data_IF_908202785857
#
_entry.id   IF_908202785857
#
_cell.length_a   1.000
_cell.length_b   1.000
_cell.length_c   1.000
_cell.angle_alpha   90.00
_cell.angle_beta   90.00
_cell.angle_gamma   90.00
#
_symmetry.space_group_name_H-M   'P 1'
#
loop_
_entity.id
_entity.type
_entity.pdbx_description
1 polymer ?
#
# COMPACT_ATOMS: atom_id res chain seq x y z
N UNK A 1 -4.31 -18.29 -7.27
CA UNK A 1 -5.30 -18.34 -6.16
C UNK A 1 -5.65 -16.57 -6.13
N UNK A 2 -4.88 -15.82 -5.86
CA UNK A 2 -5.49 -14.50 -6.76
C UNK A 2 -5.45 -13.88 -7.23
N UNK A 3 -4.90 -14.73 -8.66
CA UNK A 3 -5.49 -14.09 -10.20
C UNK A 3 -6.65 -14.37 -10.48
N UNK A 4 -7.39 -15.84 -10.07
CA UNK A 4 -8.63 -16.69 -10.18
C UNK A 4 -9.26 -15.63 -9.21
N UNK A 5 -9.08 -14.95 -7.98
CA UNK A 5 -10.16 -14.62 -7.02
C UNK A 5 -10.25 -13.28 -7.61
N UNK A 6 -9.24 -12.36 -8.46
CA UNK A 6 -8.93 -11.36 -8.44
C UNK A 6 -8.79 -10.07 -7.13
N UNK A 7 -8.16 -10.80 -6.37
CA UNK A 7 -7.92 -9.83 -5.03
C UNK A 7 -7.47 -9.17 -4.86
N UNK A 8 -8.21 -8.17 -4.16
CA UNK A 8 -7.78 -6.56 -4.57
C UNK A 8 -8.44 -5.97 -2.61
N UNK A 9 -8.10 -5.61 -1.90
CA UNK A 9 -7.87 -4.81 -0.86
C UNK A 9 -9.20 -3.08 -1.25
N UNK A 10 -8.29 -2.42 -1.65
CA UNK A 10 -8.94 -1.27 -2.56
C UNK A 10 -10.65 -1.41 -3.13
N UNK A 11 -10.64 -2.55 -3.82
CA UNK A 11 -12.04 -3.31 -4.66
C UNK A 11 -12.51 -3.91 -3.26
N UNK A 12 -12.30 -4.41 -2.84
CA UNK A 12 -12.98 -5.10 -1.69
C UNK A 12 -13.56 -3.84 -1.01
N UNK A 13 -13.18 -2.70 -0.42
CA UNK A 13 -13.50 -1.88 0.80
C UNK A 13 -14.56 -0.82 -0.37
N UNK A 14 -14.43 -0.85 -2.06
CA UNK A 14 -15.37 -0.34 -3.08
C UNK A 14 -16.14 -1.03 -3.16
N UNK A 15 -16.56 -2.61 -3.35
CA UNK A 15 -17.83 -3.59 -3.33
C UNK A 15 -18.58 -3.41 -2.45
N UNK A 16 -17.98 -3.10 -0.90
CA UNK A 16 -18.28 -3.26 0.32
C UNK A 16 -19.36 -1.97 0.25
N UNK A 17 -18.93 -1.15 0.01
CA UNK A 17 -19.59 0.51 -0.13
C UNK A 17 -20.58 0.61 -1.17
N UNK A 18 -20.26 0.38 -2.22
CA UNK A 18 -21.49 0.84 -3.60
C UNK A 18 -21.97 -0.16 -3.61
N UNK A 19 -21.49 -1.52 -3.51
CA UNK A 19 -22.45 -3.21 -3.68
C UNK A 19 -23.24 -4.27 -3.24
N UNK A 20 -22.57 -3.68 -1.85
CA UNK A 20 -22.95 -4.06 -0.52
C UNK A 20 -21.70 -5.74 -0.79
N UNK A 21 -21.42 -6.16 -1.50
CA UNK A 21 -20.56 -7.33 -1.68
C UNK A 21 -19.72 -7.61 -0.90
N UNK A 22 -19.60 -8.71 -0.09
CA UNK A 22 -18.48 -9.01 1.00
C UNK A 22 -17.70 -10.06 0.80
N UNK A 23 -17.90 -10.14 -0.65
CA UNK A 23 -16.69 -11.45 -1.31
C UNK A 23 -15.43 -11.12 -0.90
N UNK A 24 -15.15 -10.37 -1.68
CA UNK A 24 -13.45 -9.71 -1.49
C UNK A 24 -13.39 -9.32 -0.09
N UNK A 25 -13.92 -9.09 0.69
CA UNK A 25 -13.61 -8.52 2.27
C UNK A 25 -13.86 -9.59 3.01
N UNK A 26 -14.45 -10.74 3.11
CA UNK A 26 -14.01 -12.13 3.46
C UNK A 26 -12.82 -12.67 3.47
N UNK A 27 -12.47 -12.60 2.07
CA UNK A 27 -10.99 -13.27 1.73
C UNK A 27 -10.22 -11.93 2.37
N UNK A 28 -9.90 -11.12 2.69
CA UNK A 28 -9.20 -10.49 3.34
C UNK A 28 -8.95 -10.98 4.72
N UNK A 29 -10.25 -10.97 5.34
CA UNK A 29 -10.67 -11.13 6.76
C UNK A 29 -10.03 -12.80 6.93
N UNK A 30 -9.92 -13.61 5.68
CA UNK A 30 -9.40 -14.50 6.16
C UNK A 30 -7.89 -15.05 6.15
N UNK A 31 -7.23 -13.79 5.50
CA UNK A 31 -5.69 -13.62 5.72
C UNK A 31 -5.45 -13.37 6.58
N UNK A 32 -5.93 -12.41 7.57
CA UNK A 32 -5.86 -12.13 8.87
C UNK A 32 -5.64 -13.27 9.91
N UNK A 33 -6.93 -13.93 9.50
CA UNK A 33 -7.25 -15.03 10.52
C UNK A 33 -6.40 -15.86 10.61
N UNK A 34 -6.21 -15.90 9.55
CA UNK A 34 -5.17 -17.32 9.20
C UNK A 34 -3.72 -16.80 9.57
N UNK A 35 -3.07 -16.12 9.55
CA UNK A 35 -1.88 -15.39 9.60
C UNK A 35 -1.97 -15.32 11.02
N UNK A 36 -2.63 -14.67 12.00
CA UNK A 36 -3.16 -14.80 13.34
C UNK A 36 -2.73 -16.37 13.70
N UNK A 37 -3.78 -17.10 13.63
CA UNK A 37 -3.51 -18.39 14.01
C UNK A 37 -2.35 -19.07 13.77
N UNK A 38 -1.82 -18.54 12.35
CA UNK A 38 -0.43 -19.83 12.26
C UNK A 38 0.34 -19.51 12.84
N UNK A 39 0.47 -17.37 13.03
CA UNK A 39 1.48 -17.24 13.97
C UNK A 39 1.83 -17.65 15.25
N UNK A 40 0.20 -18.06 16.10
CA UNK A 40 0.13 -18.46 17.12
C UNK A 40 0.64 -19.61 17.26
N UNK A 41 0.14 -20.63 16.34
CA UNK A 41 0.80 -22.01 16.30
C UNK A 41 2.19 -22.47 16.06
N UNK A 42 2.97 -21.37 15.25
CA UNK A 42 4.44 -21.30 15.35
C UNK A 42 5.57 -20.96 16.49
N UNK A 43 4.88 -19.79 17.59
CA UNK A 43 4.83 -19.07 18.69
C UNK A 43 6.02 -18.21 18.32
N UNK A 44 5.36 -17.33 17.17
CA UNK A 44 6.43 -16.14 16.53
C UNK A 44 5.01 -14.90 16.89
N UNK A 45 4.26 -14.90 17.50
CA UNK A 45 2.92 -14.04 18.04
C UNK A 45 3.83 -13.12 19.01
N UNK A 46 4.12 -12.02 19.27
CA UNK A 46 4.72 -11.36 19.81
C UNK A 46 3.55 -9.80 20.04
N UNK A 47 3.05 -10.10 21.36
CA UNK A 47 2.16 -9.02 21.53
C UNK A 47 2.59 -7.66 21.86
N UNK A 48 2.69 -6.55 20.75
CA UNK A 48 3.58 -5.32 21.39
C UNK A 48 3.16 -3.89 20.04
N UNK A 49 2.81 -3.06 20.26
CA UNK A 49 3.26 -1.61 19.66
C UNK A 49 4.39 -1.09 19.01
N UNK A 50 5.36 -1.50 20.33
CA UNK A 50 6.63 -0.81 20.09
C UNK A 50 7.58 -2.34 19.56
N UNK A 51 8.97 -1.92 19.33
CA UNK A 51 10.13 -3.00 18.76
C UNK A 51 9.76 -4.02 18.02
N UNK A 52 7.87 -3.53 17.48
CA UNK A 52 8.07 -4.67 16.10
C UNK A 52 8.59 -4.49 14.79
N UNK A 53 9.57 -5.27 14.06
CA UNK A 53 10.30 -4.86 13.00
C UNK A 53 9.62 -4.07 11.63
N UNK A 54 9.72 -3.13 11.90
CA UNK A 54 9.59 -2.39 10.08
C UNK A 54 8.52 -1.25 11.04
N UNK A 55 8.01 -1.54 12.08
CA UNK A 55 6.83 -0.50 12.34
C UNK A 55 7.57 -0.08 13.75
N UNK A 56 6.90 1.79 13.62
CA UNK A 56 7.42 2.74 14.29
C UNK A 56 6.17 3.10 14.97
N UNK A 57 6.17 3.96 16.28
CA UNK A 57 5.13 4.04 17.38
C UNK A 57 4.70 5.48 16.92
N UNK A 58 5.67 6.14 15.81
CA UNK A 58 5.17 7.80 15.15
C UNK A 58 3.58 7.45 14.76
N UNK A 59 2.69 7.54 14.96
CA UNK A 59 0.96 7.27 14.58
C UNK A 59 1.04 8.12 13.88
N UNK A 60 1.45 9.68 13.70
CA UNK A 60 1.37 10.53 12.62
C UNK A 60 1.59 10.44 11.31
N UNK A 61 2.99 9.40 11.01
CA UNK A 61 4.15 9.19 9.96
C UNK A 61 3.80 7.93 9.37
N UNK A 62 2.82 7.68 10.27
CA UNK A 62 2.15 5.95 9.68
C UNK A 62 0.67 6.19 9.02
N UNK A 63 -0.04 6.92 9.64
CA UNK A 63 -0.89 7.87 8.90
C UNK A 63 -0.77 8.59 7.20
N UNK A 64 0.36 9.09 7.44
CA UNK A 64 0.63 10.30 6.25
C UNK A 64 1.44 9.35 5.27
N UNK A 65 2.38 8.14 5.86
CA UNK A 65 2.55 6.94 5.32
C UNK A 65 1.68 6.08 3.97
N UNK A 66 0.65 5.93 4.86
CA UNK A 66 -0.61 5.23 4.56
C UNK A 66 -1.46 5.86 3.53
N UNK A 67 -1.34 7.68 3.48
CA UNK A 67 -2.34 8.09 2.79
C UNK A 67 -1.62 8.28 1.18
N UNK A 68 -0.12 8.34 1.74
CA UNK A 68 0.17 8.69 0.12
C UNK A 68 0.67 7.36 -0.73
N UNK A 69 0.88 6.22 0.16
CA UNK A 69 0.59 4.65 -0.54
C UNK A 69 -0.34 4.58 -1.39
N UNK A 70 -2.10 4.76 -0.01
CA UNK A 70 -3.01 4.53 -0.42
C UNK A 70 -3.41 5.43 -1.97
N UNK A 71 -3.26 7.07 -1.60
CA UNK A 71 -3.42 7.97 -2.99
C UNK A 71 -2.31 7.11 -4.54
N UNK A 72 -1.67 7.07 -4.41
CA UNK A 72 -0.92 6.48 -5.27
C UNK A 72 -1.38 5.05 -5.92
N UNK A 73 -1.80 4.30 -4.86
CA UNK A 73 -2.69 3.71 -5.14
C UNK A 73 -3.91 3.72 -5.88
N UNK A 74 -4.68 4.55 -5.78
CA UNK A 74 -5.81 5.18 -6.48
C UNK A 74 -5.23 5.39 -7.76
N UNK A 75 -4.30 6.42 -7.96
CA UNK A 75 -3.95 6.58 -8.98
C UNK A 75 -3.74 5.57 -9.89
N UNK A 76 -3.38 4.56 -9.31
CA UNK A 76 -2.50 3.71 -10.73
C UNK A 76 -3.53 2.73 -11.09
N UNK A 77 -4.86 2.46 -10.44
CA UNK A 77 -5.86 1.80 -10.50
C UNK A 77 -5.65 0.49 -9.57
N UNK A 78 -4.86 0.44 -8.86
CA UNK A 78 -5.26 -0.75 -7.95
C UNK A 78 -3.88 -0.90 -6.95
N UNK A 79 -4.41 -1.56 -5.56
CA UNK A 79 -3.36 -1.91 -4.61
C UNK A 79 -2.00 -2.99 -5.27
N UNK A 80 -0.80 -2.20 -4.67
CA UNK A 80 0.89 -3.31 -4.83
C UNK A 80 0.23 -4.78 -5.39
N UNK A 81 -0.53 -5.74 -4.71
CA UNK A 81 -1.24 -6.84 -4.62
C UNK A 81 -1.39 -6.85 -6.05
N UNK A 82 -2.53 -6.46 -6.65
CA UNK A 82 -3.45 -6.39 -7.32
C UNK A 82 -2.63 -5.87 -8.57
N UNK A 83 -1.30 -4.88 -8.78
CA UNK A 83 -0.36 -4.41 -9.58
C UNK A 83 0.38 -6.13 -10.19
N UNK A 84 0.71 -6.46 -9.20
CA UNK A 84 1.77 -7.99 -8.98
C UNK A 84 0.97 -9.15 -9.86
N UNK A 85 -0.64 -8.98 -9.91
CA UNK A 85 -1.61 -9.61 -10.21
C UNK A 85 -1.32 -9.48 -12.18
N UNK A 86 -1.60 -8.58 -12.44
CA UNK A 86 -2.00 -8.17 -13.50
C UNK A 86 -0.65 -7.89 -14.22
N UNK A 87 0.54 -8.12 -14.10
CA UNK A 87 1.72 -7.83 -14.42
C UNK A 87 1.90 -9.78 -14.68
N UNK A 88 1.47 -10.53 -13.94
CA UNK A 88 1.21 -12.02 -14.17
C UNK A 88 0.21 -11.80 -15.13
N UNK A 89 -0.56 -12.00 -15.82
CA UNK A 89 -1.92 -11.43 -16.59
C UNK A 89 -1.24 -11.29 -18.29
N UNK A 90 0.15 -10.22 -18.42
CA UNK A 90 0.46 -9.87 -19.18
C UNK A 90 0.20 -8.34 -19.12
N UNK A 91 -0.36 -7.74 -18.47
CA UNK A 91 -0.23 -5.84 -18.28
C UNK A 91 1.00 -5.55 -18.45
N UNK A 92 1.55 -4.53 -19.55
CA UNK A 92 2.63 -3.96 -19.32
C UNK A 92 2.78 -2.73 -18.65
N UNK A 93 1.82 -2.01 -18.49
CA UNK A 93 1.52 -0.82 -16.90
C UNK A 93 1.59 -1.26 -15.77
N UNK A 94 0.98 -2.47 -15.20
CA UNK A 94 1.11 -3.18 -14.13
C UNK A 94 2.81 -3.74 -14.10
N UNK A 95 2.98 -4.10 -15.20
CA UNK A 95 4.87 -4.66 -15.12
C UNK A 95 5.58 -3.52 -14.70
N UNK A 96 5.55 -2.21 -15.44
CA UNK A 96 6.34 -1.30 -15.10
C UNK A 96 6.11 -0.63 -13.28
N UNK A 97 4.98 -0.39 -13.61
CA UNK A 97 4.58 -0.28 -11.90
C UNK A 97 5.09 -1.20 -10.85
N UNK A 98 5.03 -2.21 -11.42
CA UNK A 98 5.75 -2.86 -10.15
C UNK A 98 7.23 -2.74 -10.32
N UNK A 99 8.06 -2.91 -11.24
CA UNK A 99 9.34 -2.39 -11.55
C UNK A 99 9.64 -0.70 -10.75
N UNK A 100 8.84 0.19 -10.76
CA UNK A 100 8.45 1.45 -10.25
C UNK A 100 8.54 0.71 -8.57
N UNK A 101 8.17 0.30 -7.94
CA UNK A 101 7.30 -0.38 -6.84
C UNK A 101 9.30 -0.72 -6.56
N UNK A 102 9.63 -1.56 -6.97
CA UNK A 102 11.07 -2.39 -7.02
C UNK A 102 12.49 -1.50 -6.46
N UNK A 103 12.50 -0.38 -7.76
CA UNK A 103 13.43 0.54 -7.79
C UNK A 103 13.02 1.44 -6.93
N UNK A 104 12.03 2.05 -6.59
CA UNK A 104 11.15 2.35 -5.23
C UNK A 104 12.17 2.09 -3.98
N UNK A 105 11.44 1.06 -3.60
CA UNK A 105 12.03 0.27 -2.29
C UNK A 105 13.37 0.11 -2.42
N UNK A 106 14.61 -0.31 -3.55
CA UNK A 106 15.92 -0.20 -3.47
C UNK A 106 16.20 0.88 -3.31
N UNK A 107 15.92 2.34 -3.53
CA UNK A 107 16.49 3.40 -3.60
C UNK A 107 16.26 3.74 -1.96
N UNK A 108 14.79 3.67 -1.32
CA UNK A 108 14.35 3.84 -0.07
C UNK A 108 15.23 3.14 0.84
N UNK A 109 15.74 1.73 0.67
CA UNK A 109 16.66 1.29 1.80
C UNK A 109 18.10 1.75 1.59
N UNK A 110 19.00 1.97 0.06
CA UNK A 110 20.11 1.92 0.08
C UNK A 110 20.37 3.89 0.34
N UNK A 111 19.50 4.70 0.35
CA UNK A 111 19.33 6.08 0.84
C UNK A 111 19.55 6.53 1.59
N UNK A 112 18.88 4.92 3.10
CA UNK A 112 17.92 5.22 4.56
C UNK A 112 16.88 6.12 4.66
N UNK A 113 16.20 5.85 3.83
CA UNK A 113 14.88 6.97 3.84
C UNK A 113 13.91 5.92 4.69
N UNK A 114 14.28 4.90 4.47
CA UNK A 114 13.33 3.38 5.38
C UNK A 114 13.13 4.13 6.86
N UNK A 115 12.58 4.04 7.21
CA UNK A 115 11.62 4.04 9.14
C UNK A 115 12.21 2.98 9.70
N UNK A 116 12.86 2.61 10.77
CA UNK A 116 13.16 1.29 11.38
C UNK A 116 12.57 1.62 12.89
N UNK A 117 12.44 0.58 13.83
CA UNK A 117 11.38 0.59 15.32
C UNK A 117 12.06 1.80 15.94
N UNK A 118 13.18 2.66 15.13
CA UNK A 118 13.74 3.51 16.34
C UNK A 118 12.58 4.83 15.88
N UNK A 119 12.23 4.85 15.30
CA UNK A 119 11.30 5.77 14.02
C UNK A 119 11.28 6.59 12.57
N UNK A 120 10.76 7.37 12.26
CA UNK A 120 10.98 7.85 10.79
C UNK A 120 12.36 8.75 10.78
N UNK A 121 13.05 8.56 9.74
CA UNK A 121 13.82 9.13 9.47
C UNK A 121 13.70 10.51 9.24
N UNK A 122 14.74 11.35 9.86
CA UNK A 122 14.62 13.06 9.01
C UNK A 122 14.13 12.80 7.62
N UNK A 123 15.07 12.25 6.57
CA UNK A 123 15.15 12.31 5.41
C UNK A 123 13.92 11.54 5.01
N UNK A 124 13.51 10.70 5.39
CA UNK A 124 12.55 10.29 5.53
C UNK A 124 11.01 10.85 5.52
N UNK A 125 11.12 11.29 6.49
CA UNK A 125 10.30 12.80 6.62
C UNK A 125 9.89 13.85 5.32
N UNK A 126 11.16 13.86 5.10
CA UNK A 126 10.93 15.38 3.85
C UNK A 126 10.45 14.27 2.50
N UNK A 127 11.14 13.36 2.48
CA UNK A 127 10.51 12.19 0.90
C UNK A 127 9.05 12.22 1.32
N UNK A 128 8.56 11.81 1.93
CA UNK A 128 7.02 11.92 2.24
C UNK A 128 6.14 13.21 1.86
N UNK A 129 7.17 14.14 2.12
CA UNK A 129 6.35 15.64 2.35
C UNK A 129 6.57 15.42 0.51
N UNK A 130 7.23 15.38 0.01
CA UNK A 130 7.83 15.37 -1.88
C UNK A 130 6.77 14.68 -2.28
N UNK A 131 6.47 13.71 -1.62
CA UNK A 131 5.66 12.74 -2.45
C UNK A 131 4.06 13.32 -2.55
N UNK A 132 3.92 13.55 -1.01
CA UNK A 132 2.94 13.95 -1.20
C UNK A 132 2.13 15.31 -2.13
N UNK A 133 2.80 16.02 -2.06
CA UNK A 133 3.04 17.94 -3.25
C UNK A 133 3.41 16.79 -4.57
N UNK A 134 4.14 15.83 -4.82
CA UNK A 134 3.97 15.36 -6.27
C UNK A 134 2.90 14.47 -6.33
N UNK A 135 2.10 13.96 -5.95
CA UNK A 135 0.89 13.50 -6.18
C UNK A 135 -0.37 14.76 -6.52
N UNK A 136 -0.21 15.31 -5.37
CA UNK A 136 -1.07 16.38 -5.75
C UNK A 136 -1.06 17.61 -7.19
N UNK A 137 0.25 17.30 -7.51
CA UNK A 137 0.08 18.13 -8.84
C UNK A 137 0.04 16.99 -9.49
N UNK A 138 0.35 15.75 -9.51
CA UNK A 138 -0.28 14.96 -10.70
C UNK A 138 -2.00 14.58 -10.72
N UNK A 139 -2.35 14.55 -9.91
CA UNK A 139 -3.96 14.79 -9.56
C UNK A 139 -4.56 15.87 -10.16
N UNK A 140 -3.97 16.89 -9.81
CA UNK A 140 -4.40 18.44 -10.31
C UNK A 140 -4.24 18.53 -11.79
N UNK A 141 -3.73 17.96 -12.25
CA UNK A 141 -3.00 18.04 -13.45
C UNK A 141 -4.20 16.88 -14.32
N UNK A 142 -4.25 16.15 -13.98
CA UNK A 142 -4.80 14.96 -14.48
C UNK A 142 -6.63 14.73 -13.97
N UNK A 143 -7.08 16.31 -13.62
CA UNK A 143 -8.52 16.51 -12.84
C UNK A 143 -9.51 16.67 -14.24
N UNK A 144 -10.19 16.19 -14.56
CA UNK A 144 -10.93 16.73 -15.29
C UNK A 144 -11.97 18.25 -15.38
N UNK A 145 -12.22 18.04 -13.98
CA UNK A 145 -12.81 19.27 -13.44
C UNK A 145 -12.34 20.20 -13.50
N UNK A 146 -10.66 20.97 -14.05
CA UNK A 146 -10.07 21.77 -14.90
C UNK A 146 -9.62 21.72 -15.91
N UNK A 147 -10.27 20.90 -16.40
CA UNK A 147 -10.28 20.77 -18.39
C UNK A 147 -11.49 21.84 -18.60
N UNK A 148 -13.08 21.76 -18.17
CA UNK A 148 -13.99 22.12 -18.61
C UNK A 148 -13.90 23.70 -18.01
N UNK A 149 -12.85 24.38 -18.19
CA UNK A 149 -12.74 25.79 -18.36
C UNK A 149 -12.50 26.42 -19.53
#
# INVERSE_FOLDING_TARGET
>A
LAQRSRFCMVGGARDLILFKDNYLLVGFISILVLSFVTNLAFGYFNLGFADQPVAHTDWLWNFLGMIVVGWGSVLLGGCPLRQLILSGEGNTDSAITCMGLLVGAAICHNFGLASSAAGPTFNGKIAAVICFVFLGIVSYFNSDSLLEK
#
